data_IF_764494482816
#
_entry.id   IF_764494482816
#
_cell.length_a   1.000
_cell.length_b   1.000
_cell.length_c   1.000
_cell.angle_alpha   90.00
_cell.angle_beta   90.00
_cell.angle_gamma   90.00
#
_symmetry.space_group_name_H-M   'P 1'
#
loop_
_entity.id
_entity.type
_entity.pdbx_description
1 polymer ?
#
# COMPACT_ATOMS: atom_id res chain seq x y z
N UNK A 1 -21.53 -13.64 -9.12
CA UNK A 1 -21.62 -12.58 -7.86
C UNK A 1 -20.34 -12.50 -7.12
N UNK A 2 -19.77 -11.04 -7.41
CA UNK A 2 -18.33 -11.27 -6.55
C UNK A 2 -18.77 -10.32 -5.05
N UNK A 3 -18.12 -11.34 -4.04
CA UNK A 3 -18.75 -10.18 -2.75
C UNK A 3 -17.26 -9.68 -2.07
N UNK A 4 -17.34 -8.32 -1.51
CA UNK A 4 -16.02 -7.56 -1.48
C UNK A 4 -16.51 -7.29 0.05
N UNK A 5 -15.52 -7.46 0.90
CA UNK A 5 -15.87 -7.61 2.80
C UNK A 5 -13.99 -6.91 2.86
N UNK A 6 -14.87 -5.45 3.81
CA UNK A 6 -13.50 -4.91 4.17
C UNK A 6 -13.23 -5.72 5.77
N UNK A 7 -12.24 -5.82 5.79
CA UNK A 7 -11.85 -6.58 7.19
C UNK A 7 -11.12 -5.58 8.14
N UNK A 8 -11.16 -5.31 9.19
CA UNK A 8 -10.45 -4.39 10.11
C UNK A 8 -9.78 -5.27 10.93
N UNK A 9 -8.59 -5.50 11.52
CA UNK A 9 -7.75 -6.09 12.12
C UNK A 9 -7.20 -4.89 12.96
N UNK A 10 -8.63 -4.65 14.11
CA UNK A 10 -8.29 -4.33 15.45
C UNK A 10 -8.95 -4.75 16.52
N UNK A 11 -8.55 -4.55 17.97
CA UNK A 11 -9.37 -4.77 19.33
C UNK A 11 -8.38 -5.47 20.42
N UNK A 12 -8.45 -5.00 21.23
CA UNK A 12 -9.14 -4.02 22.15
C UNK A 12 -8.17 -2.91 22.76
N UNK A 13 -9.55 -2.19 23.28
CA UNK A 13 -9.50 -0.89 23.96
C UNK A 13 -8.45 0.11 23.66
N UNK A 14 -8.32 1.65 22.55
CA UNK A 14 -7.80 2.23 22.33
C UNK A 14 -7.19 2.97 23.69
N UNK A 15 -6.99 2.64 24.59
CA UNK A 15 -5.73 2.84 25.65
C UNK A 15 -4.76 2.23 25.70
N UNK A 16 -4.47 0.86 24.48
CA UNK A 16 -2.97 0.16 24.90
C UNK A 16 -2.26 0.35 23.68
N UNK A 17 -2.92 0.34 22.02
CA UNK A 17 -2.52 0.64 20.96
C UNK A 17 -3.13 1.36 20.36
N UNK A 18 -2.93 2.64 19.61
CA UNK A 18 -3.36 3.41 18.64
C UNK A 18 -4.01 3.39 17.51
N UNK A 19 -3.03 2.10 17.11
CA UNK A 19 -2.92 2.16 15.72
C UNK A 19 -3.92 1.00 15.21
N UNK A 20 -4.90 1.41 13.81
CA UNK A 20 -5.80 0.57 12.96
C UNK A 20 -5.29 0.16 12.13
N UNK A 21 -5.32 -1.35 11.73
CA UNK A 21 -4.61 -2.17 10.58
C UNK A 21 -6.28 -2.60 9.74
N UNK A 22 -6.38 -2.59 8.71
CA UNK A 22 -7.13 -2.09 8.22
C UNK A 22 -6.88 -3.26 6.24
N UNK A 23 -7.32 -4.37 5.65
CA UNK A 23 -7.15 -4.93 4.33
C UNK A 23 -8.32 -5.28 4.10
N UNK A 24 -8.52 -5.44 2.68
CA UNK A 24 -9.97 -6.05 2.07
C UNK A 24 -9.48 -7.11 1.20
N UNK A 25 -11.01 -7.82 1.04
CA UNK A 25 -11.08 -8.70 0.31
C UNK A 25 -11.94 -9.16 -0.73
N UNK A 26 -11.50 -9.70 -1.74
CA UNK A 26 -13.13 -9.86 -2.36
C UNK A 26 -13.04 -11.64 -2.46
N UNK A 27 -14.47 -12.39 -2.67
CA UNK A 27 -14.54 -13.67 -2.47
C UNK A 27 -15.79 -13.79 -3.62
N UNK A 28 -15.11 -14.46 -4.53
CA UNK A 28 -16.15 -15.59 -5.44
C UNK A 28 -16.96 -16.95 -5.40
N UNK A 29 -18.21 -17.08 -5.81
CA UNK A 29 -18.34 -18.80 -5.32
C UNK A 29 -17.20 -19.77 -6.43
N UNK A 30 -17.02 -20.77 -5.54
CA UNK A 30 -16.53 -21.67 -6.07
C UNK A 30 -16.75 -22.34 -7.38
N UNK A 31 -17.47 -22.43 -8.23
CA UNK A 31 -18.66 -22.71 -8.84
C UNK A 31 -19.18 -21.73 -9.75
N UNK A 32 -18.71 -21.52 -11.02
CA UNK A 32 -19.86 -20.55 -12.22
C UNK A 32 -20.10 -21.12 -13.53
N UNK A 33 -21.26 -21.59 -13.87
CA UNK A 33 -21.84 -22.17 -14.79
C UNK A 33 -22.58 -21.03 -15.70
N UNK A 34 -22.30 -21.60 -17.00
CA UNK A 34 -22.64 -20.68 -18.14
C UNK A 34 -23.84 -21.58 -18.87
N UNK A 35 -25.15 -21.00 -18.99
CA UNK A 35 -26.26 -21.58 -19.51
C UNK A 35 -25.98 -21.70 -20.87
N UNK A 36 -26.00 -22.28 -21.39
CA UNK A 36 -26.67 -22.46 -23.63
C UNK A 36 -27.69 -21.67 -24.11
N UNK A 37 -27.89 -20.54 -24.42
CA UNK A 37 -28.68 -19.67 -24.95
C UNK A 37 -28.96 -18.28 -24.19
N UNK A 38 -28.63 -18.27 -22.98
CA UNK A 38 -27.92 -17.65 -22.41
C UNK A 38 -26.54 -17.22 -21.19
N UNK A 39 -25.67 -16.79 -21.62
CA UNK A 39 -24.73 -15.95 -20.99
C UNK A 39 -24.24 -14.79 -20.24
N UNK A 40 -25.94 -14.78 -20.07
CA UNK A 40 -26.03 -13.18 -19.41
C UNK A 40 -26.46 -13.45 -17.57
N UNK A 41 -26.39 -14.68 -17.66
CA UNK A 41 -26.92 -15.05 -16.08
C UNK A 41 -26.78 -16.19 -15.61
N UNK A 42 -25.11 -15.70 -15.32
CA UNK A 42 -24.58 -17.26 -14.81
C UNK A 42 -24.90 -17.70 -13.71
N UNK A 43 -25.16 -19.23 -13.64
CA UNK A 43 -25.32 -20.02 -12.08
C UNK A 43 -24.64 -20.00 -11.78
N UNK A 44 -24.17 -19.67 -10.45
CA UNK A 44 -22.97 -19.59 -9.44
C UNK A 44 -23.44 -20.80 -7.89
N UNK A 45 -22.34 -21.15 -7.21
CA UNK A 45 -22.43 -22.54 -6.55
C UNK A 45 -21.95 -22.90 -5.78
N UNK A 46 -21.40 -23.39 -4.99
CA UNK A 46 -20.01 -23.84 -3.54
C UNK A 46 -19.99 -22.67 -2.83
N UNK A 47 -18.40 -22.77 -2.26
CA UNK A 47 -18.53 -22.03 -0.92
C UNK A 47 -17.85 -20.90 -1.51
N UNK A 48 -18.03 -19.91 -0.75
CA UNK A 48 -17.20 -18.25 -1.47
C UNK A 48 -15.10 -18.78 -0.80
N UNK A 49 -14.94 -18.09 -1.88
CA UNK A 49 -13.16 -18.45 -2.19
C UNK A 49 -12.83 -16.92 -2.55
N UNK A 50 -11.96 -16.90 -1.62
CA UNK A 50 -11.10 -15.43 -1.50
C UNK A 50 -10.41 -15.76 -2.92
N UNK A 51 -10.27 -14.40 -3.61
CA UNK A 51 -9.84 -14.37 -4.81
C UNK A 51 -8.71 -13.28 -5.06
N UNK A 52 -9.03 -12.29 -4.14
CA UNK A 52 -7.96 -11.31 -3.97
C UNK A 52 -8.31 -10.72 -2.71
N UNK A 53 -6.91 -9.88 -2.30
CA UNK A 53 -6.88 -9.07 -1.48
C UNK A 53 -5.97 -7.42 -1.30
N UNK A 54 -6.18 -7.30 -0.48
CA UNK A 54 -5.06 -5.86 -1.04
C UNK A 54 -5.49 -5.14 0.58
N UNK A 55 -4.30 -4.80 1.12
CA UNK A 55 -3.87 -3.55 2.16
C UNK A 55 -3.47 -2.11 2.00
N UNK A 56 -2.22 -2.46 2.54
CA UNK A 56 -0.89 -1.55 1.68
C UNK A 56 -0.97 -1.16 0.11
N UNK A 57 -0.38 0.19 0.30
CA UNK A 57 -0.10 0.19 -1.23
C UNK A 57 1.27 -0.55 -1.78
N UNK A 58 0.67 -1.07 -3.44
CA UNK A 58 1.99 -1.59 -4.11
C UNK A 58 2.24 -2.78 -3.70
N UNK A 59 1.81 -3.72 -2.49
CA UNK A 59 1.96 -4.89 -2.19
C UNK A 59 1.62 -6.09 -3.06
N UNK A 60 0.29 -5.87 -3.57
CA UNK A 60 -0.27 -6.82 -4.63
C UNK A 60 0.43 -6.28 -6.43
N UNK A 61 0.66 -5.28 -6.15
CA UNK A 61 1.16 -4.60 -7.75
C UNK A 61 2.57 -4.56 -8.09
N UNK A 62 3.29 -4.33 -6.94
CA UNK A 62 4.65 -4.35 -7.12
C UNK A 62 5.28 -5.00 -6.66
N UNK A 63 5.41 -5.67 -5.72
CA UNK A 63 6.16 -6.26 -4.21
C UNK A 63 5.67 -7.66 -4.92
N UNK A 64 5.06 -8.39 -4.52
CA UNK A 64 4.47 -9.33 -5.51
C UNK A 64 4.97 -9.86 -6.50
N UNK A 65 5.74 -10.38 -6.93
CA UNK A 65 5.96 -10.63 -8.50
C UNK A 65 5.08 -11.59 -8.98
N UNK A 66 4.67 -11.50 -10.14
CA UNK A 66 3.19 -11.90 -11.34
C UNK A 66 3.10 -13.54 -10.88
N UNK A 67 4.14 -14.30 -10.83
CA UNK A 67 3.66 -15.54 -10.55
C UNK A 67 3.12 -16.14 -8.84
N UNK A 68 3.76 -15.21 -8.17
CA UNK A 68 2.78 -15.72 -6.65
C UNK A 68 1.69 -14.63 -6.52
N UNK A 69 1.25 -13.64 -7.76
CA UNK A 69 0.05 -13.09 -7.02
C UNK A 69 -0.93 -13.92 -6.39
N UNK A 70 -1.44 -15.10 -7.62
CA UNK A 70 -2.61 -15.93 -7.30
C UNK A 70 -2.25 -16.35 -5.80
N UNK A 71 -1.65 -17.14 -5.89
CA UNK A 71 -1.16 -17.81 -4.24
C UNK A 71 -1.12 -16.56 -3.02
N UNK A 72 -0.53 -15.46 -3.00
CA UNK A 72 -0.78 -14.20 -2.35
C UNK A 72 -2.34 -13.60 -2.16
N UNK A 73 -3.36 -13.51 -3.11
CA UNK A 73 -4.55 -12.97 -3.56
C UNK A 73 -5.39 -14.28 -2.66
N UNK A 74 -4.83 -15.63 -2.92
CA UNK A 74 -5.86 -16.42 -2.26
C UNK A 74 -5.44 -16.50 -0.32
N UNK A 75 -4.41 -16.15 -0.01
CA UNK A 75 -3.84 -15.95 1.29
C UNK A 75 -4.50 -15.04 2.06
N UNK A 76 -4.83 -15.67 3.60
CA UNK A 76 -5.13 -14.79 4.86
C UNK A 76 -3.60 -14.17 5.27
N UNK A 77 -3.75 -12.77 5.47
CA UNK A 77 -2.68 -12.25 6.22
C UNK A 77 -1.78 -12.39 7.14
N UNK A 78 -2.80 -13.56 8.22
CA UNK A 78 -1.65 -14.13 9.07
C UNK A 78 -0.75 -15.07 8.64
N UNK A 79 -0.81 -15.59 7.43
CA UNK A 79 0.31 -16.16 6.69
C UNK A 79 1.11 -15.59 6.34
N UNK A 80 1.40 -13.66 6.05
CA UNK A 80 2.17 -13.11 5.34
C UNK A 80 3.68 -13.43 5.79
N UNK A 81 4.00 -14.10 6.89
CA UNK A 81 5.55 -14.22 6.85
C UNK A 81 6.19 -15.45 5.62
N UNK A 82 5.30 -15.87 4.79
CA UNK A 82 5.57 -16.57 3.79
C UNK A 82 6.23 -15.63 2.57
N UNK A 83 5.91 -14.26 2.90
CA UNK A 83 5.92 -13.30 1.75
C UNK A 83 7.40 -12.55 2.34
N UNK A 84 7.84 -12.83 3.13
CA UNK A 84 9.02 -11.74 3.84
C UNK A 84 10.08 -12.31 2.90
N UNK A 85 10.85 -13.09 2.19
CA UNK A 85 11.69 -13.07 1.23
C UNK A 85 11.54 -11.90 0.32
N UNK A 86 10.28 -11.42 -0.59
CA UNK A 86 10.10 -10.67 -1.13
C UNK A 86 10.16 -9.06 -1.12
N UNK A 87 9.72 -9.03 0.53
CA UNK A 87 10.19 -7.46 1.08
C UNK A 87 11.41 -7.28 1.23
N UNK A 88 12.11 -8.54 1.78
CA UNK A 88 13.59 -8.63 2.51
C UNK A 88 14.78 -8.44 1.28
N UNK A 89 14.17 -9.10 0.09
CA UNK A 89 15.25 -8.95 -1.10
C UNK A 89 14.90 -8.67 -2.32
N UNK A 90 14.31 -7.33 -2.42
CA UNK A 90 13.26 -6.94 -3.51
C UNK A 90 13.45 -6.88 -5.01
N UNK A 91 12.74 -7.48 -5.84
CA UNK A 91 13.08 -7.49 -7.24
C UNK A 91 13.16 -6.26 -8.02
N UNK A 92 12.19 -5.26 -7.56
CA UNK A 92 12.55 -4.20 -7.97
C UNK A 92 13.54 -3.12 -7.15
N UNK A 93 13.78 -3.31 -6.38
CA UNK A 93 15.45 -2.87 -6.06
C UNK A 93 16.58 -3.27 -6.92
N UNK A 94 16.74 -4.28 -6.78
CA UNK A 94 17.63 -5.19 -7.93
C UNK A 94 17.55 -4.33 -9.39
N UNK A 95 15.91 -4.20 -10.01
CA UNK A 95 16.03 -3.21 -11.08
C UNK A 95 16.38 -2.12 -10.89
N UNK A 96 15.59 -1.58 -9.95
CA UNK A 96 16.74 0.26 -9.72
C UNK A 96 18.13 0.20 -10.83
N UNK A 97 19.02 -0.39 -9.91
CA UNK A 97 20.89 0.15 -10.16
C UNK A 97 20.49 -0.16 -11.76
N UNK A 98 20.11 -1.75 -12.29
CA UNK A 98 19.78 -1.71 -14.03
C UNK A 98 19.22 -0.65 -14.59
N UNK A 99 18.14 -0.31 -14.21
CA UNK A 99 17.44 0.91 -15.05
C UNK A 99 17.87 2.20 -15.30
N UNK A 100 18.31 2.45 -14.49
CA UNK A 100 19.00 3.66 -13.68
C UNK A 100 20.89 3.47 -13.16
N UNK A 101 21.38 4.00 -14.46
CA UNK A 101 22.86 3.80 -13.93
C UNK A 101 23.52 4.71 -13.09
N UNK A 102 24.56 4.86 -12.01
CA UNK A 102 24.34 5.72 -11.31
C UNK A 102 23.95 5.70 -10.06
N UNK A 103 22.98 4.88 -9.87
CA UNK A 103 22.40 4.80 -8.76
C UNK A 103 22.77 2.98 -7.82
N UNK A 104 22.92 3.25 -6.70
CA UNK A 104 23.02 2.50 -5.30
C UNK A 104 21.87 2.15 -4.84
N UNK A 105 21.95 0.76 -4.67
CA UNK A 105 20.35 0.68 -3.26
C UNK A 105 21.09 0.02 -2.08
N UNK A 106 20.68 -0.37 -1.02
CA UNK A 106 20.96 -1.45 0.28
C UNK A 106 20.66 -2.40 -0.23
N UNK A 107 21.90 -2.91 0.22
CA UNK A 107 21.76 -4.89 -0.15
C UNK A 107 20.93 -5.43 0.47
N UNK A 108 20.21 -6.38 0.56
CA UNK A 108 19.22 -7.74 0.99
C UNK A 108 20.38 -8.03 2.41
N UNK A 109 19.72 -8.05 3.72
CA UNK A 109 18.00 -8.14 3.60
C UNK A 109 17.74 -6.88 4.63
N UNK A 110 16.76 -6.03 3.34
CA UNK A 110 15.84 -4.88 3.62
C UNK A 110 14.91 -4.93 4.65
N UNK A 111 15.25 -4.58 5.81
CA UNK A 111 14.53 -4.65 6.97
C UNK A 111 13.53 -3.86 6.82
N UNK A 112 14.68 -2.52 6.45
CA UNK A 112 13.93 -1.29 6.25
C UNK A 112 12.57 -1.57 5.46
N UNK A 113 11.92 -2.29 5.00
CA UNK A 113 11.32 -1.88 3.80
C UNK A 113 10.04 -3.33 4.38
N UNK A 114 10.36 -4.29 5.57
CA UNK A 114 9.74 -4.83 5.99
C UNK A 114 8.47 -4.41 7.47
N UNK A 115 9.09 -3.21 7.72
CA UNK A 115 8.51 -2.06 8.34
C UNK A 115 7.82 -1.30 7.32
N UNK A 116 7.83 -1.08 6.80
CA UNK A 116 7.73 -0.41 5.73
C UNK A 116 5.86 -1.24 5.35
N UNK A 117 5.95 -2.31 4.64
CA UNK A 117 4.85 -2.85 4.33
C UNK A 117 4.44 -3.56 4.96
N UNK A 118 5.18 -4.41 5.80
CA UNK A 118 4.55 -5.49 6.71
C UNK A 118 4.20 -5.73 8.16
N UNK A 119 5.14 -4.88 8.96
CA UNK A 119 4.98 -4.59 10.57
C UNK A 119 4.34 -3.54 10.85
N UNK A 120 4.43 -2.63 10.28
CA UNK A 120 4.68 -1.18 10.14
C UNK A 120 5.53 -0.53 11.48
N UNK A 121 6.16 0.51 11.59
CA UNK A 121 7.25 1.27 11.83
C UNK A 121 7.28 1.68 13.46
N UNK A 122 8.31 1.39 14.19
CA UNK A 122 8.30 1.51 15.34
C UNK A 122 8.10 2.77 16.16
N UNK A 123 7.24 2.92 16.97
CA UNK A 123 6.64 4.52 17.42
C UNK A 123 5.45 5.43 16.22
N UNK A 124 5.71 4.69 15.42
CA UNK A 124 4.67 5.07 14.01
C UNK A 124 3.26 4.25 14.30
N UNK A 125 3.36 3.28 13.34
CA UNK A 125 2.15 2.39 13.14
C UNK A 125 2.14 1.35 13.32
N UNK A 126 3.51 0.70 14.40
CA UNK A 126 3.42 -1.26 14.39
C UNK A 126 2.29 -1.48 15.44
N UNK A 127 1.65 -2.68 14.55
CA UNK A 127 0.65 -3.24 15.50
C UNK A 127 1.17 -3.97 16.56
N UNK A 128 0.17 -4.13 17.82
CA UNK A 128 1.03 -4.90 18.86
C UNK A 128 1.76 -6.33 18.36
N UNK A 129 2.92 -6.45 19.11
CA UNK A 129 3.75 -7.76 18.53
C UNK A 129 4.52 -8.19 17.48
N UNK A 130 4.51 -6.80 16.63
CA UNK A 130 5.07 -7.02 15.28
C UNK A 130 5.34 -7.67 14.17
N UNK A 131 3.82 -8.37 14.23
CA UNK A 131 3.44 -9.37 13.21
C UNK A 131 3.39 -9.31 12.05
N UNK A 132 4.66 -9.84 11.10
CA UNK A 132 4.48 -9.17 9.29
C UNK A 132 2.89 -9.94 8.87
N UNK A 133 1.56 -8.90 8.45
CA UNK A 133 0.92 -8.82 7.59
C UNK A 133 0.77 -7.88 7.10
N UNK A 134 0.21 -8.05 5.82
CA UNK A 134 0.22 -7.09 4.90
C UNK A 134 -1.66 -6.69 5.31
N UNK A 135 -1.62 -4.76 5.43
CA UNK A 135 -2.03 -4.52 5.76
C UNK A 135 -1.98 -2.96 6.16
N UNK A 136 -3.02 -1.80 5.16
CA UNK A 136 -2.71 -0.17 5.58
C UNK A 136 -3.58 0.04 7.03
N UNK A 137 -2.49 0.36 7.33
CA UNK A 137 -2.04 1.14 9.48
C UNK A 137 -2.29 2.34 9.58
N UNK A 138 -3.16 2.86 10.30
CA UNK A 138 -3.24 4.16 10.57
C UNK A 138 -3.40 4.07 12.55
N UNK A 139 -2.58 5.01 12.62
CA UNK A 139 -1.92 5.58 14.50
C UNK A 139 -2.83 6.88 14.33
N UNK A 140 -3.80 6.60 15.45
CA UNK A 140 -4.61 7.30 15.64
C UNK A 140 -4.50 8.62 16.06
N UNK A 141 -3.20 8.24 17.32
CA UNK A 141 -3.13 9.18 17.79
C UNK A 141 -1.67 10.28 17.59
N UNK A 142 -1.36 10.20 16.27
CA UNK A 142 -0.41 11.25 15.39
C UNK A 142 -1.70 12.15 14.93
N UNK A 143 -1.75 13.08 15.08
CA UNK A 143 -2.51 14.13 14.23
C UNK A 143 -2.06 14.40 12.98
N UNK A 144 -2.96 14.72 12.19
CA UNK A 144 -2.64 16.01 10.83
C UNK A 144 -1.98 16.67 11.24
N UNK A 145 -0.86 16.58 10.29
CA UNK A 145 0.07 18.13 9.52
C UNK A 145 -0.74 19.14 9.24
N UNK A 146 -2.12 18.89 8.70
CA UNK A 146 -2.93 20.21 8.74
C UNK A 146 -4.15 19.43 7.91
N UNK A 147 -5.01 20.46 7.85
CA UNK A 147 -6.74 20.48 7.38
C UNK A 147 -6.72 20.87 5.60
N UNK A 148 -5.76 21.63 5.72
CA UNK A 148 -6.01 22.14 3.95
C UNK A 148 -4.94 21.04 2.84
N UNK A 149 -5.53 19.89 2.36
CA UNK A 149 -4.97 19.10 1.30
C UNK A 149 -3.67 19.78 0.11
N UNK A 150 -3.67 20.65 -0.04
CA UNK A 150 -3.18 20.96 -0.45
C UNK A 150 -1.82 21.90 -0.09
N UNK A 151 -1.80 21.85 1.08
CA UNK A 151 -0.57 22.59 2.25
C UNK A 151 -0.01 21.90 2.51
N UNK A 152 -0.23 20.21 2.20
CA UNK A 152 0.81 19.09 2.73
C UNK A 152 1.68 18.31 1.96
N UNK A 153 2.76 17.88 2.16
CA UNK A 153 3.92 17.25 1.17
C UNK A 153 3.18 16.03 1.00
N UNK A 154 3.40 15.77 -0.68
CA UNK A 154 3.35 14.26 -0.90
C UNK A 154 3.65 12.82 -0.37
N UNK A 155 5.06 13.61 -0.14
CA UNK A 155 6.20 12.52 0.35
C UNK A 155 6.07 12.01 1.52
N UNK A 156 4.71 12.72 2.58
CA UNK A 156 4.32 12.13 3.59
C UNK A 156 5.63 11.93 4.94
N UNK A 157 5.98 10.83 5.20
CA UNK A 157 6.46 10.56 6.46
C UNK A 157 8.00 10.96 5.70
N UNK A 158 8.32 10.47 4.53
CA UNK A 158 9.73 11.03 4.10
C UNK A 158 10.22 12.29 4.12
N UNK A 159 8.86 13.17 4.19
CA UNK A 159 9.09 14.87 3.88
C UNK A 159 9.29 15.21 5.54
N UNK A 160 9.35 14.26 6.59
CA UNK A 160 8.84 14.50 8.39
C UNK A 160 7.51 14.76 8.46
N UNK A 161 6.30 14.48 7.53
CA UNK A 161 4.73 14.42 8.04
C UNK A 161 4.82 13.08 8.30
N UNK A 162 4.39 12.70 9.63
CA UNK A 162 4.18 11.59 10.59
C UNK A 162 2.82 11.25 10.24
N UNK A 163 1.77 11.35 9.95
CA UNK A 163 0.38 11.68 9.57
C UNK A 163 0.35 10.99 7.58
N UNK A 164 1.38 10.90 7.20
CA UNK A 164 1.33 10.66 5.66
C UNK A 164 1.55 8.54 5.69
N UNK A 165 1.67 8.10 4.43
CA UNK A 165 1.95 7.24 4.05
C UNK A 165 3.22 6.28 4.88
N UNK A 166 3.73 5.32 4.98
CA UNK A 166 2.38 4.38 5.59
C UNK A 166 1.72 4.17 7.05
N UNK A 167 1.87 5.62 7.26
CA UNK A 167 0.70 5.81 8.46
C UNK A 167 -0.35 6.33 8.17
N UNK A 168 -1.32 5.80 7.65
CA UNK A 168 -2.11 5.72 6.71
C UNK A 168 -2.22 6.16 5.41
N UNK A 169 -3.00 6.77 4.88
CA UNK A 169 -2.69 7.13 3.66
C UNK A 169 -3.68 8.65 3.24
N UNK A 170 -3.13 9.79 2.88
CA UNK A 170 -3.78 10.92 2.86
C UNK A 170 -4.25 10.97 1.12
N UNK A 171 -5.11 11.80 0.70
CA UNK A 171 -5.43 11.58 -0.71
C UNK A 171 -4.28 12.43 -1.48
N UNK A 172 -3.25 13.19 -1.09
CA UNK A 172 -2.02 13.89 -1.45
C UNK A 172 -1.18 12.91 -1.43
N UNK A 173 -0.97 11.67 -0.94
CA UNK A 173 0.62 10.95 -0.83
C UNK A 173 0.54 10.11 -2.10
N UNK A 174 1.53 10.37 -2.52
CA UNK A 174 2.30 9.96 -3.03
C UNK A 174 2.95 8.38 -3.11
N UNK A 175 1.98 7.69 -3.26
CA UNK A 175 2.60 5.95 -2.96
C UNK A 175 3.45 5.55 -3.37
N UNK A 176 3.14 6.36 -4.94
CA UNK A 176 4.58 5.69 -5.93
C UNK A 176 5.65 6.37 -5.77
N UNK A 177 6.22 7.45 -5.24
CA UNK A 177 7.08 7.73 -5.49
C UNK A 177 7.88 7.54 -3.91
N UNK A 178 7.12 7.68 -2.90
CA UNK A 178 7.49 7.12 -1.39
C UNK A 178 8.07 5.69 -1.30
N UNK A 179 7.38 4.81 -2.27
CA UNK A 179 7.64 3.29 -2.38
C UNK A 179 8.89 3.31 -3.36
N UNK A 180 9.18 3.68 -4.60
CA UNK A 180 10.03 3.76 -4.89
C UNK A 180 11.44 4.10 -4.41
N UNK A 181 11.46 5.72 -4.11
CA UNK A 181 12.25 6.02 -2.85
C UNK A 181 12.70 4.98 -1.65
N UNK A 182 11.57 4.77 -1.18
CA UNK A 182 11.63 3.46 -0.30
C UNK A 182 13.19 2.56 -0.92
N UNK A 183 12.27 1.83 -2.11
CA UNK A 183 12.99 0.62 -2.84
C UNK A 183 14.18 0.83 -3.21
N UNK A 184 14.65 2.08 -3.13
CA UNK A 184 16.41 2.80 -3.55
C UNK A 184 16.95 2.69 -2.17
N UNK A 185 16.38 2.78 -1.39
CA UNK A 185 16.61 2.94 0.42
C UNK A 185 16.83 4.33 0.66
N UNK A 186 15.89 5.68 -0.24
CA UNK A 186 15.65 6.80 0.19
C UNK A 186 15.18 7.25 1.34
N UNK A 187 15.62 6.31 2.48
CA UNK A 187 14.47 6.58 4.07
C UNK A 187 15.39 6.91 5.02
N UNK A 188 14.74 7.58 6.33
CA UNK A 188 15.69 8.04 7.64
C UNK A 188 16.41 6.30 7.70
N UNK A 189 15.85 5.24 7.71
CA UNK A 189 16.58 3.77 7.99
C UNK A 189 17.91 3.39 7.60
N UNK A 190 18.22 4.03 5.91
CA UNK A 190 19.09 3.56 5.09
C UNK A 190 19.91 5.15 5.32
N UNK A 191 20.81 5.94 6.12
CA UNK A 191 20.67 7.13 5.32
C UNK A 191 21.91 7.01 4.31
N UNK A 192 22.53 6.69 4.43
CA UNK A 192 23.86 6.28 3.15
C UNK A 192 23.56 6.64 2.08
N UNK A 193 22.00 5.97 1.74
CA UNK A 193 21.46 6.03 0.80
C UNK A 193 20.43 6.78 0.31
N UNK A 194 19.84 7.70 1.72
CA UNK A 194 18.83 8.69 1.47
C UNK A 194 20.04 10.25 1.41
N UNK A 195 20.22 10.32 -0.21
CA UNK A 195 20.72 10.83 -0.61
C UNK A 195 20.49 11.37 -2.39
N UNK A 196 20.57 12.25 -2.91
CA UNK A 196 20.62 12.34 -4.64
C UNK A 196 21.69 11.24 -4.94
N UNK A 197 21.02 10.34 -6.04
CA UNK A 197 19.90 10.89 -6.66
C UNK A 197 18.69 9.90 -6.16
N UNK A 198 18.34 9.08 -5.69
CA UNK A 198 18.17 7.71 -4.47
C UNK A 198 16.94 8.63 -4.23
N UNK A 199 16.93 9.82 -3.31
CA UNK A 199 15.75 10.69 -3.01
C UNK A 199 15.16 11.56 -3.82
N UNK A 200 15.48 11.63 -4.82
CA UNK A 200 14.87 12.25 -6.20
C UNK A 200 14.00 11.55 -7.04
N UNK A 201 13.93 10.61 -7.32
CA UNK A 201 13.76 9.37 -7.88
C UNK A 201 11.77 9.64 -7.63
N UNK A 202 11.80 9.37 -8.96
CA UNK A 202 10.02 10.08 -8.77
C UNK A 202 9.31 9.19 -10.51
N UNK A 203 8.06 8.59 -10.06
CA UNK A 203 7.50 8.68 -11.46
C UNK A 203 7.10 10.19 -12.41
N UNK A 204 7.45 10.88 -12.30
CA UNK A 204 7.13 12.31 -13.08
C UNK A 204 5.98 13.23 -12.84
N UNK A 205 5.05 12.08 -11.98
CA UNK A 205 3.76 12.44 -11.88
C UNK A 205 3.68 12.91 -10.32
N UNK A 206 3.98 14.97 -10.45
CA UNK A 206 3.93 15.17 -9.21
C UNK A 206 2.32 15.81 -8.60
N UNK A 207 1.38 15.12 -9.09
CA UNK A 207 0.23 15.92 -8.46
C UNK A 207 -1.04 15.65 -9.49
N UNK A 208 -2.41 15.85 -8.62
CA UNK A 208 -3.59 15.54 -9.72
C UNK A 208 -3.91 16.91 -10.48
N UNK A 209 -4.30 16.83 -11.31
CA UNK A 209 -5.03 17.57 -13.02
C UNK A 209 -5.71 18.75 -12.26
N UNK A 210 -6.54 18.70 -11.04
CA UNK A 210 -7.20 19.62 -10.57
C UNK A 210 -6.87 19.55 -8.75
N UNK A 211 -6.71 20.97 -8.41
CA UNK A 211 -6.45 21.00 -6.75
C UNK A 211 -7.51 20.64 -5.26
N UNK A 212 -6.79 19.88 -4.49
CA UNK A 212 -8.27 19.37 -3.75
C UNK A 212 -9.16 20.32 -3.30
N UNK A 213 -10.42 19.65 -3.20
CA UNK A 213 -11.36 21.01 -2.76
C UNK A 213 -10.76 21.39 -1.24
N UNK A 214 -11.11 22.14 -0.81
CA UNK A 214 -10.86 22.71 0.95
C UNK A 214 -12.09 22.32 2.06
N UNK A 215 -12.80 21.31 1.28
CA UNK A 215 -13.98 20.40 1.78
C UNK A 215 -14.57 19.41 1.93
N UNK A 216 -15.39 18.55 2.22
CA UNK A 216 -15.73 17.21 1.98
C UNK A 216 -16.06 17.29 0.72
N UNK A 217 -16.26 15.92 -0.44
CA UNK A 217 -15.34 14.89 -0.16
C UNK A 217 -13.70 15.29 -0.54
N UNK A 218 -13.32 16.54 -0.76
CA UNK A 218 -11.79 16.67 -0.90
C UNK A 218 -11.33 16.49 -2.13
N UNK A 219 -11.86 15.32 -3.07
CA UNK A 219 -11.58 15.24 -4.40
C UNK A 219 -12.19 16.23 -5.17
N UNK A 220 -11.80 16.74 -6.17
CA UNK A 220 -12.31 17.41 -7.39
C UNK A 220 -13.16 16.74 -8.24
N UNK A 221 -13.99 17.41 -8.47
CA UNK A 221 -14.95 16.68 -9.55
C UNK A 221 -14.43 15.80 -10.64
N UNK A 222 -14.95 14.90 -11.29
CA UNK A 222 -14.55 14.36 -13.01
C UNK A 222 -14.69 15.36 -13.71
N UNK A 223 -13.46 15.14 -14.75
CA UNK A 223 -13.89 16.06 -15.61
C UNK A 223 -15.21 15.31 -16.70
N UNK A 224 -15.69 16.34 -17.32
CA UNK A 224 -17.14 16.21 -17.91
C UNK A 224 -16.97 15.14 -19.39
N UNK A 225 -17.60 14.92 -19.64
CA UNK A 225 -16.68 13.61 -20.80
C UNK A 225 -17.00 14.76 -22.35
N UNK A 226 -17.61 15.47 -22.10
CA UNK A 226 -17.67 15.98 -23.21
C UNK A 226 -17.05 17.31 -23.59
N UNK A 227 -15.86 18.02 -22.86
CA UNK A 227 -15.06 18.69 -23.27
C UNK A 227 -13.69 17.61 -23.40
N UNK A 228 -13.33 18.07 -24.39
CA UNK A 228 -11.80 17.73 -24.32
C UNK A 228 -10.73 18.62 -24.70
#
# INVERSE_FOLDING_TARGET
MASFVQRAFNVPDAGENPVIGVYSTTYRRATRVFVDGDSSQPMNSGDWVQVSRLGGPLVNEVVVPLGLKDAFNASETTGDAAFLPLVTDPELGRLIELLYPGITVPPPPRNDLVGIFLTGLPGVNQLPNGQATEMLRLNTSIPPTGTDPNAQNPLGLLAGENDGWPNGRRLIDDTVDIALQAAAGATPFTPEFNRAPNNQLSDGVSGNDLPFLTTFPYLAHPHEGYDS
#
